data_IF_613986954161
#
_entry.id   IF_613986954161
#
_cell.length_a   1.000
_cell.length_b   1.000
_cell.length_c   1.000
_cell.angle_alpha   90.00
_cell.angle_beta   90.00
_cell.angle_gamma   90.00
#
_symmetry.space_group_name_H-M   'P 1'
#
loop_
_entity.id
_entity.type
_entity.pdbx_description
1 polymer ?
#
# COMPACT_ATOMS: atom_id res chain seq x y z
N UNK A 1 13.51 -26.76 2.55
CA UNK A 1 12.02 -26.32 3.19
C UNK A 1 11.91 -25.03 3.55
N UNK A 2 10.75 -24.05 3.63
CA UNK A 2 11.16 -22.55 3.40
C UNK A 2 10.91 -21.97 5.26
N UNK A 3 11.84 -20.86 5.52
CA UNK A 3 11.71 -20.32 6.80
C UNK A 3 10.10 -19.24 6.93
N UNK A 4 9.75 -18.73 5.92
CA UNK A 4 8.71 -18.03 5.36
C UNK A 4 8.11 -18.05 4.46
N UNK A 5 6.68 -18.08 3.74
CA UNK A 5 6.27 -18.06 2.19
C UNK A 5 5.65 -16.28 2.68
N UNK A 6 5.68 -15.66 1.58
CA UNK A 6 4.99 -14.42 1.19
C UNK A 6 4.43 -14.20 0.25
N UNK A 7 2.72 -14.54 0.47
CA UNK A 7 2.31 -14.55 -1.12
C UNK A 7 1.80 -12.95 -1.39
N UNK A 8 2.00 -12.86 -2.82
CA UNK A 8 1.61 -11.89 -3.57
C UNK A 8 2.81 -10.93 -3.91
N UNK A 9 3.37 -10.72 -4.99
CA UNK A 9 4.48 -10.49 -5.73
C UNK A 9 4.58 -8.91 -6.45
N UNK A 10 3.69 -8.68 -5.35
CA UNK A 10 3.87 -6.89 -5.47
C UNK A 10 4.22 -5.83 -4.85
N UNK A 11 4.14 -4.74 -5.10
CA UNK A 11 5.37 -3.95 -4.16
C UNK A 11 5.69 -4.33 -2.47
N UNK A 12 4.37 -4.20 -2.06
CA UNK A 12 4.39 -4.52 -0.60
C UNK A 12 4.59 -5.60 -0.44
N UNK A 13 4.70 -6.71 -1.15
CA UNK A 13 5.40 -7.98 -0.56
C UNK A 13 6.83 -8.57 -1.38
N UNK A 14 7.18 -8.03 -2.26
CA UNK A 14 7.89 -7.78 -2.41
C UNK A 14 9.15 -7.43 -1.60
N UNK A 15 8.90 -5.75 -1.47
CA UNK A 15 9.41 -5.09 -0.04
C UNK A 15 9.54 -6.31 1.35
N UNK A 16 8.26 -7.00 1.96
CA UNK A 16 8.38 -8.07 2.77
C UNK A 16 9.10 -8.83 2.16
N UNK A 17 9.33 -9.42 1.36
CA UNK A 17 10.17 -10.64 1.23
C UNK A 17 11.72 -10.42 1.43
N UNK A 18 12.01 -8.94 0.88
CA UNK A 18 13.09 -8.37 0.79
C UNK A 18 13.93 -7.86 2.37
N UNK A 19 12.79 -7.22 2.71
CA UNK A 19 13.47 -7.69 4.27
C UNK A 19 13.38 -8.87 4.93
N UNK A 20 12.60 -9.74 4.57
CA UNK A 20 12.95 -10.63 5.82
C UNK A 20 14.01 -11.82 5.62
N UNK A 21 14.91 -11.21 4.13
CA UNK A 21 16.01 -12.05 4.07
C UNK A 21 16.86 -11.60 4.56
N UNK A 22 16.68 -10.20 5.79
CA UNK A 22 17.68 -10.28 6.10
C UNK A 22 18.05 -10.66 7.49
N UNK A 23 16.70 -12.06 7.97
CA UNK A 23 16.44 -12.18 9.44
C UNK A 23 16.24 -13.69 8.98
N UNK A 24 15.87 -14.02 8.04
CA UNK A 24 15.39 -15.68 7.97
C UNK A 24 16.49 -16.15 6.71
N UNK A 25 16.89 -17.61 6.70
CA UNK A 25 17.38 -18.32 5.81
C UNK A 25 16.95 -18.55 4.37
N UNK A 26 16.05 -18.81 4.59
CA UNK A 26 14.99 -18.90 2.88
C UNK A 26 13.84 -18.24 3.13
N UNK A 27 13.12 -17.99 2.57
CA UNK A 27 11.97 -17.12 2.24
C UNK A 27 11.14 -17.37 0.43
N UNK A 28 10.48 -17.96 0.51
CA UNK A 28 9.00 -18.04 -0.55
C UNK A 28 8.46 -17.23 -1.29
N UNK A 29 8.64 -16.34 -1.93
CA UNK A 29 7.71 -15.18 -2.60
C UNK A 29 6.78 -16.14 -3.53
N UNK A 30 5.34 -15.98 -3.45
CA UNK A 30 4.83 -16.57 -4.65
C UNK A 30 3.79 -15.72 -5.14
N UNK A 31 3.16 -15.54 -6.47
CA UNK A 31 2.34 -14.09 -7.09
C UNK A 31 1.69 -14.92 -7.96
N UNK A 32 0.62 -14.46 -8.24
CA UNK A 32 -0.67 -14.68 -9.03
C UNK A 32 -0.17 -14.67 -10.72
N UNK A 33 -1.44 -15.41 -11.37
CA UNK A 33 -0.59 -15.33 -12.65
C UNK A 33 -1.09 -13.95 -13.49
N UNK A 34 -0.23 -13.45 -14.50
CA UNK A 34 -0.41 -12.35 -14.78
C UNK A 34 -1.55 -11.69 -15.16
N UNK A 35 -2.61 -12.76 -16.02
CA UNK A 35 -4.21 -12.83 -15.91
C UNK A 35 -5.01 -12.55 -15.04
N UNK A 36 -4.35 -12.41 -13.71
CA UNK A 36 -5.15 -12.26 -12.66
C UNK A 36 -5.57 -10.48 -12.44
N UNK A 37 -6.73 -10.38 -11.65
CA UNK A 37 -6.75 -8.81 -11.36
C UNK A 37 -6.12 -8.63 -10.16
N UNK A 38 -4.65 -7.72 -10.19
CA UNK A 38 -4.03 -6.83 -9.36
C UNK A 38 -4.54 -5.36 -8.97
N UNK A 39 -4.37 -5.41 -7.60
CA UNK A 39 -4.32 -3.92 -7.07
C UNK A 39 -3.17 -2.76 -7.83
N UNK A 40 -2.14 -3.78 -8.29
CA UNK A 40 -1.06 -2.66 -8.16
C UNK A 40 -1.25 -2.76 -9.91
N UNK A 41 -2.05 -3.02 -10.81
CA UNK A 41 -2.18 -2.86 -12.07
C UNK A 41 -2.36 -1.26 -12.45
N UNK A 42 -3.20 -0.42 -11.35
CA UNK A 42 -2.81 1.54 -11.83
C UNK A 42 -2.45 1.79 -10.70
N UNK A 43 -1.19 2.31 -11.30
CA UNK A 43 -0.50 3.72 -11.24
C UNK A 43 0.70 4.29 -11.96
N UNK A 44 -0.15 5.27 -13.24
CA UNK A 44 0.84 5.83 -13.30
C UNK A 44 0.05 7.05 -14.59
N UNK A 45 0.02 8.25 -14.73
CA UNK A 45 -0.74 8.76 -15.66
C UNK A 45 -2.59 9.72 -15.13
N UNK A 46 -2.30 10.16 -13.89
CA UNK A 46 -3.65 10.94 -13.29
C UNK A 46 -2.92 12.17 -13.70
N UNK A 47 -3.89 12.67 -14.95
CA UNK A 47 -4.03 14.29 -14.66
C UNK A 47 -5.55 14.57 -14.25
N UNK A 48 -5.55 14.66 -13.20
CA UNK A 48 -6.83 14.81 -12.42
C UNK A 48 -6.17 15.52 -11.19
N UNK A 49 -7.59 16.36 -10.35
CA UNK A 49 -7.00 16.77 -9.02
C UNK A 49 -7.24 15.62 -7.97
N UNK A 50 -6.15 15.52 -7.58
CA UNK A 50 -5.89 14.76 -6.05
C UNK A 50 -5.65 15.30 -5.07
N UNK A 51 -6.53 15.85 -4.05
CA UNK A 51 -6.41 16.18 -2.59
C UNK A 51 -6.06 15.00 -1.64
N UNK A 52 -4.73 15.07 -1.01
CA UNK A 52 -4.77 13.96 -0.10
C UNK A 52 -4.58 14.95 1.07
N UNK A 53 -5.66 15.78 2.18
CA UNK A 53 -5.58 15.87 3.50
C UNK A 53 -7.14 16.11 4.01
N UNK A 54 -7.82 14.60 4.20
CA UNK A 54 -8.88 14.21 5.18
C UNK A 54 -8.90 15.54 6.14
N UNK A 55 -10.03 16.03 6.31
CA UNK A 55 -10.58 17.80 7.14
C UNK A 55 -9.26 18.54 6.93
N UNK A 56 -8.62 18.87 5.65
CA UNK A 56 -8.12 20.31 5.78
C UNK A 56 -8.18 21.08 4.14
N UNK A 57 -8.91 21.58 4.65
CA UNK A 57 -9.39 22.77 3.71
C UNK A 57 -8.22 23.83 2.77
N UNK A 58 -7.57 24.07 3.92
CA UNK A 58 -6.24 24.96 3.28
C UNK A 58 -5.85 23.87 2.12
N UNK A 59 -4.97 22.91 2.54
CA UNK A 59 -4.84 22.11 1.44
C UNK A 59 -5.24 21.04 0.16
N UNK A 60 -6.91 21.47 0.74
CA UNK A 60 -7.84 21.61 -0.94
C UNK A 60 -7.61 22.36 -1.55
N UNK A 61 -7.66 23.80 -0.77
CA UNK A 61 -7.62 24.90 -1.47
C UNK A 61 -6.40 24.95 -2.65
N UNK A 62 -5.34 24.61 -1.60
CA UNK A 62 -3.63 24.51 -2.72
C UNK A 62 -3.56 23.56 -3.88
N UNK A 63 -3.99 22.36 -3.45
CA UNK A 63 -4.02 21.14 -4.69
C UNK A 63 -5.06 21.98 -5.46
N UNK A 64 -6.15 22.46 -5.51
CA UNK A 64 -7.28 22.80 -6.22
C UNK A 64 -6.79 24.02 -7.20
N UNK A 65 -5.89 24.98 -6.48
CA UNK A 65 -5.11 26.38 -7.36
C UNK A 65 -3.88 25.46 -8.36
N UNK A 66 -3.17 24.69 -7.71
CA UNK A 66 -2.31 23.79 -8.67
C UNK A 66 -3.22 23.27 -10.00
N UNK A 67 -3.95 22.64 -9.94
CA UNK A 67 -4.91 22.25 -11.36
C UNK A 67 -4.81 23.48 -12.12
N UNK A 68 -5.29 24.70 -11.85
CA UNK A 68 -5.16 25.75 -12.29
C UNK A 68 -4.06 26.48 -13.24
N UNK A 69 -2.57 25.64 -12.98
CA UNK A 69 -1.51 25.81 -13.52
C UNK A 69 -1.10 25.17 -15.04
N UNK A 70 -2.43 24.23 -15.21
CA UNK A 70 -2.19 22.90 -16.52
C UNK A 70 -2.02 24.46 -17.91
N UNK A 71 -2.06 25.52 -17.93
CA UNK A 71 -2.17 26.74 -18.63
C UNK A 71 0.10 26.65 -18.67
N UNK A 72 0.40 26.41 -17.74
CA UNK A 72 1.94 26.75 -17.68
C UNK A 72 2.73 24.86 -18.73
N UNK A 73 1.79 24.09 -18.31
CA UNK A 73 1.78 22.62 -19.48
C UNK A 73 1.09 22.39 -20.82
N UNK A 74 0.70 23.77 -21.65
CA UNK A 74 0.15 23.40 -22.84
C UNK A 74 1.22 22.40 -24.42
N UNK A 75 2.15 22.36 -23.91
CA UNK A 75 2.69 21.53 -24.34
C UNK A 75 2.34 19.97 -24.43
N UNK A 76 1.53 19.72 -23.37
CA UNK A 76 0.97 18.86 -23.34
C UNK A 76 -0.50 18.74 -23.99
N UNK A 77 -1.08 19.64 -24.72
CA UNK A 77 -1.90 19.58 -25.35
C UNK A 77 -1.45 18.85 -26.80
N UNK A 78 -0.11 18.41 -27.54
CA UNK A 78 0.40 18.03 -28.35
C UNK A 78 0.86 16.87 -28.45
N UNK A 79 0.78 16.08 -27.14
CA UNK A 79 1.32 14.92 -27.10
C UNK A 79 -0.19 14.02 -26.89
N UNK A 80 0.33 12.43 -27.76
CA UNK A 80 -0.84 11.81 -27.55
C UNK A 80 -0.52 10.91 -26.05
N UNK A 81 -1.38 10.39 -25.88
CA UNK A 81 -1.37 9.49 -25.08
C UNK A 81 -1.31 8.04 -25.26
N UNK A 82 0.36 7.26 -24.90
CA UNK A 82 0.32 6.01 -25.44
C UNK A 82 -0.07 4.68 -25.11
N UNK A 83 -0.91 4.90 -23.67
CA UNK A 83 -1.37 3.83 -22.97
C UNK A 83 -1.98 4.45 -21.74
N UNK A 84 -3.52 3.98 -21.29
CA UNK A 84 -4.24 4.33 -19.94
C UNK A 84 -4.42 2.86 -19.58
N UNK A 85 -4.58 3.30 -18.24
CA UNK A 85 -4.53 1.64 -17.13
C UNK A 85 -5.82 2.53 -16.41
N UNK A 86 -6.78 1.24 -15.86
CA UNK A 86 -7.65 1.44 -14.48
C UNK A 86 -7.73 0.41 -13.87
N UNK A 87 -7.40 0.15 -12.73
CA UNK A 87 -7.21 -0.63 -11.52
C UNK A 87 -8.01 -0.17 -9.92
N UNK A 88 -8.50 -1.00 -9.30
CA UNK A 88 -9.15 -0.99 -8.49
C UNK A 88 -7.85 -0.74 -7.39
N UNK A 89 -8.48 0.11 -6.32
CA UNK A 89 -7.39 0.73 -5.61
C UNK A 89 -8.15 0.01 -4.19
N UNK A 90 -7.84 -0.63 -3.50
CA UNK A 90 -8.20 -0.92 -1.90
C UNK A 90 -8.04 0.20 -0.94
N UNK A 91 -9.16 0.76 -0.28
CA UNK A 91 -8.75 1.91 0.60
C UNK A 91 -9.78 1.47 1.82
N UNK A 92 -8.89 1.72 2.80
CA UNK A 92 -10.08 1.39 4.29
C UNK A 92 -10.84 3.00 4.28
N UNK A 93 -12.09 2.97 5.01
CA UNK A 93 -12.90 4.29 5.32
C UNK A 93 -12.19 5.51 6.01
N UNK A 94 -11.05 5.02 6.53
CA UNK A 94 -10.22 6.30 7.61
C UNK A 94 -8.56 6.27 6.51
N UNK A 95 -8.62 5.53 5.75
CA UNK A 95 -7.17 5.61 4.82
C UNK A 95 -5.90 5.08 5.37
N UNK A 96 -6.12 4.40 6.55
CA UNK A 96 -5.20 3.60 7.02
C UNK A 96 -4.71 2.33 6.71
N UNK A 97 -3.51 2.13 6.53
CA UNK A 97 -3.39 0.60 6.22
C UNK A 97 -3.65 -0.64 7.08
N UNK A 98 -3.93 -1.59 6.93
CA UNK A 98 -4.11 -2.60 7.99
C UNK A 98 -2.90 -3.50 7.64
N UNK A 99 -2.41 -3.75 9.00
CA UNK A 99 -1.61 -4.94 9.25
C UNK A 99 -2.08 -5.78 10.56
N UNK A 100 -1.83 -7.17 10.36
CA UNK A 100 -2.53 -8.22 11.97
C UNK A 100 -1.95 -9.36 10.99
N UNK A 101 -2.43 -10.83 11.93
CA UNK A 101 -2.60 -11.87 12.24
C UNK A 101 -3.50 -12.55 12.71
N UNK A 102 -3.53 -13.45 11.57
CA UNK A 102 -4.64 -14.59 11.70
C UNK A 102 -4.56 -15.24 12.90
N UNK A 103 -6.21 -14.91 12.89
CA UNK A 103 -6.79 -15.65 14.67
C UNK A 103 -6.97 -16.99 14.44
N UNK A 104 -7.62 -17.63 13.10
CA UNK A 104 -7.56 -18.39 12.84
C UNK A 104 -6.24 -19.40 12.42
N UNK A 105 -5.21 -18.78 11.87
CA UNK A 105 -4.09 -19.33 11.39
C UNK A 105 -3.09 -18.67 12.01
N UNK A 106 -2.39 -19.32 13.10
CA UNK A 106 -1.72 -19.14 13.91
C UNK A 106 -0.06 -18.87 13.02
N UNK A 107 0.97 -17.98 13.30
CA UNK A 107 1.90 -17.59 11.48
C UNK A 107 1.47 -17.10 10.74
N UNK A 108 0.42 -16.74 10.51
CA UNK A 108 -0.08 -16.14 9.23
C UNK A 108 -0.54 -14.28 9.72
N UNK A 109 0.33 -13.54 8.74
CA UNK A 109 0.10 -12.47 8.80
C UNK A 109 -0.48 -11.70 7.69
N UNK A 110 -0.98 -10.68 7.74
CA UNK A 110 -1.75 -9.93 6.53
C UNK A 110 -1.14 -7.96 6.49
N UNK A 111 -1.10 -7.80 5.42
CA UNK A 111 -0.68 -6.12 5.01
C UNK A 111 -1.71 -5.67 4.28
N UNK A 112 -2.64 -5.33 4.21
CA UNK A 112 -3.31 -4.41 3.19
C UNK A 112 -3.30 -2.80 3.17
N UNK A 113 -2.23 -2.66 2.10
CA UNK A 113 -1.71 -1.20 2.09
C UNK A 113 -1.88 -0.32 0.42
N UNK A 114 -2.55 0.84 0.65
CA UNK A 114 -3.11 1.39 -0.60
C UNK A 114 -2.15 2.18 -1.08
N UNK A 115 -1.01 2.31 -0.58
CA UNK A 115 0.19 3.15 -0.41
C UNK A 115 1.79 2.23 -0.43
N UNK A 116 1.17 1.14 -1.39
CA UNK A 116 2.67 0.09 -0.96
C UNK A 116 3.81 0.62 -1.58
N UNK A 117 3.99 1.39 -3.21
CA UNK A 117 5.32 2.32 -3.70
C UNK A 117 5.85 3.37 -2.43
N UNK A 118 4.98 4.04 -1.99
CA UNK A 118 5.63 5.21 -0.89
C UNK A 118 6.28 4.36 0.16
N UNK A 119 5.67 3.25 0.57
CA UNK A 119 5.86 2.72 2.50
C UNK A 119 6.79 1.65 1.99
N UNK A 120 7.05 1.54 1.06
CA UNK A 120 8.26 0.16 -0.06
C UNK A 120 9.26 0.20 1.45
N UNK A 121 9.64 1.01 1.60
CA UNK A 121 11.09 1.02 2.13
C UNK A 121 10.68 1.05 4.31
N UNK A 122 9.34 1.20 4.51
CA UNK A 122 8.50 1.09 5.41
C UNK A 122 8.56 -0.23 5.80
N UNK A 123 7.98 -0.73 4.92
CA UNK A 123 7.21 -2.30 4.92
C UNK A 123 8.57 -3.39 4.79
N UNK A 124 9.51 -3.05 4.22
CA UNK A 124 11.24 -3.88 4.24
C UNK A 124 12.03 -4.01 5.59
N UNK A 125 11.29 -2.55 6.35
CA UNK A 125 12.15 -2.59 7.66
C UNK A 125 11.41 -2.75 8.96
N UNK A 126 10.93 -1.15 9.01
CA UNK A 126 10.05 -1.51 10.42
C UNK A 126 8.84 -2.17 10.23
N UNK A 127 8.32 -2.21 9.74
CA UNK A 127 7.07 -2.96 9.31
C UNK A 127 7.10 -5.24 9.57
N UNK A 128 8.30 -5.46 8.97
CA UNK A 128 9.01 -6.89 9.23
C UNK A 128 9.67 -6.86 10.57
N UNK A 129 10.10 -6.03 11.33
CA UNK A 129 10.48 -5.83 12.66
C UNK A 129 9.56 -5.89 13.48
N UNK A 130 8.53 -5.59 13.50
CA UNK A 130 7.43 -5.30 14.48
C UNK A 130 6.72 -6.78 14.25
N UNK A 131 6.42 -6.89 13.35
CA UNK A 131 5.51 -8.20 12.62
C UNK A 131 5.92 -9.58 13.55
N UNK A 132 7.83 -9.78 13.46
CA UNK A 132 8.43 -10.90 14.09
C UNK A 132 8.86 -10.68 15.37
N UNK A 133 8.58 -9.23 16.35
CA UNK A 133 9.43 -8.93 17.27
C UNK A 133 10.37 -8.89 17.33
N UNK A 134 11.54 -8.40 16.38
CA UNK A 134 12.83 -8.37 16.49
C UNK A 134 12.88 -6.76 16.68
N UNK A 135 11.86 -5.85 16.88
CA UNK A 135 12.07 -4.68 17.68
C UNK A 135 11.01 -4.46 18.70
N UNK A 136 10.70 -3.97 19.68
CA UNK A 136 9.75 -3.40 20.56
C UNK A 136 9.52 -1.75 20.59
N UNK A 137 8.54 -1.44 20.65
CA UNK A 137 7.85 0.25 20.74
C UNK A 137 6.62 0.12 19.35
N UNK A 138 5.89 1.22 19.41
CA UNK A 138 5.07 1.65 18.45
C UNK A 138 3.67 0.57 18.32
N UNK A 139 2.77 0.39 18.84
CA UNK A 139 1.55 -0.36 18.67
C UNK A 139 1.32 -0.41 17.40
N UNK A 140 1.21 -1.73 16.58
CA UNK A 140 0.78 -2.26 15.18
C UNK A 140 -0.88 -2.36 15.45
N UNK A 141 -1.36 -2.35 16.59
CA UNK A 141 -2.66 -2.36 17.11
C UNK A 141 -3.76 -1.13 16.31
N UNK A 142 -3.22 0.36 16.28
CA UNK A 142 -3.41 1.01 15.52
C UNK A 142 -3.62 0.55 14.31
N UNK A 143 -3.48 -0.17 13.37
CA UNK A 143 -3.39 -0.60 12.04
C UNK A 143 -3.90 -1.85 11.66
N UNK A 144 -4.54 -2.87 13.49
CA UNK A 144 -5.16 -3.67 13.32
C UNK A 144 -6.46 -3.40 12.63
N UNK A 145 -7.62 -4.84 11.71
CA UNK A 145 -8.83 -4.85 11.09
C UNK A 145 -9.71 -4.52 12.27
N UNK A 146 -9.18 -4.52 13.49
CA UNK A 146 -10.12 -4.84 14.60
C UNK A 146 -10.53 -3.60 14.67
N UNK A 147 -9.59 -2.00 14.67
CA UNK A 147 -10.29 -1.17 14.73
C UNK A 147 -11.61 -0.51 14.06
N UNK A 148 -12.33 -1.39 13.35
CA UNK A 148 -13.40 -0.85 12.59
C UNK A 148 -14.35 -2.67 12.96
N UNK A 149 -13.88 -3.23 14.03
CA UNK A 149 -15.23 -3.80 14.71
C UNK A 149 -15.96 -2.69 15.65
N UNK A 150 -17.71 -3.03 14.71
CA UNK A 150 -18.14 -2.20 15.72
C UNK A 150 -19.07 -2.84 16.76
N UNK A 151 -19.53 -2.99 18.27
CA UNK A 151 -20.43 -3.53 18.77
C UNK A 151 -21.58 -3.73 17.82
N UNK A 152 -22.16 -5.31 17.93
CA UNK A 152 -23.40 -5.57 17.50
C UNK A 152 -24.22 -4.67 18.32
N UNK A 153 -25.41 -3.85 17.34
CA UNK A 153 -26.33 -3.02 18.02
C UNK A 153 -27.49 -4.19 18.82
#
# INVERSE_FOLDING_TARGET
>A
MFDCVVIGGGVVGSAIACGLTSHLDSVLMIDGRDSYPRAAQANFGLVWYQSKGVSMPAYQRLSRLATRAISVFLDLLRVSAVRQWSGRRVITPDIVPIFGRSSRFPGTYFCICHSGVTLAVYHARSLVQRLFGYVSGHDVQQFSARRFDVQAA
#
